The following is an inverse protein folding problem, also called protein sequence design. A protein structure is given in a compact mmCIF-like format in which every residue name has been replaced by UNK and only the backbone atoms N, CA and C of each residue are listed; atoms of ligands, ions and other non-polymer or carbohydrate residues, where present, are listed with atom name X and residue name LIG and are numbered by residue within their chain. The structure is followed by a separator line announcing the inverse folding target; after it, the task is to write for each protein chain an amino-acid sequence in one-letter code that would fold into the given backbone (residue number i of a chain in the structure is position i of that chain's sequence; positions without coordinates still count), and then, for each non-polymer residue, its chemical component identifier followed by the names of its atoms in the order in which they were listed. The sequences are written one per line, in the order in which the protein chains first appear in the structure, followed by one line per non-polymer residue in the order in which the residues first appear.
data_IF_282514290470
#
_entry.id   IF_282514290470
#
_cell.length_a   1.000
_cell.length_b   1.000
_cell.length_c   1.000
_cell.angle_alpha   90.00
_cell.angle_beta   90.00
_cell.angle_gamma   90.00
#
_symmetry.space_group_name_H-M   'P 1'
#
loop_
_entity.id
_entity.type
_entity.pdbx_description
1 polymer ?
#
# COMPACT_ATOMS: atom_id res chain seq x y z
N UNK A 1 -16.53 -2.42 9.72
CA UNK A 1 -15.25 -1.56 8.99
C UNK A 1 -15.10 -1.63 7.18
N UNK A 2 -15.57 -0.96 7.12
CA UNK A 2 -15.20 -1.09 5.38
C UNK A 2 -13.98 -0.64 4.73
N UNK A 3 -13.66 -2.06 3.87
CA UNK A 3 -12.06 -1.90 4.16
C UNK A 3 -12.28 -1.62 2.57
N UNK A 4 -13.03 -1.05 1.74
CA UNK A 4 -13.34 -1.18 0.23
C UNK A 4 -11.82 0.22 -0.09
N UNK A 5 -11.23 0.19 0.49
CA UNK A 5 -10.00 1.25 0.16
C UNK A 5 -8.79 0.20 0.58
N UNK A 6 -8.67 -1.28 0.80
CA UNK A 6 -7.58 -1.48 1.24
C UNK A 6 -6.62 -2.00 0.34
N UNK A 7 -5.55 -1.73 -0.61
CA UNK A 7 -5.16 -3.33 -1.83
C UNK A 7 -3.86 -3.98 -0.72
N UNK A 8 -3.92 -4.97 -1.38
CA UNK A 8 -2.86 -6.01 -1.08
C UNK A 8 -1.96 -5.67 -2.12
N UNK A 9 -0.18 -5.87 -1.04
CA UNK A 9 0.76 -5.65 -1.57
C UNK A 9 1.14 -7.48 -1.63
N UNK A 10 1.69 -7.93 -2.32
CA UNK A 10 1.47 -9.29 -2.15
C UNK A 10 2.82 -9.65 -1.81
N UNK A 11 3.71 -10.64 -1.28
CA UNK A 11 4.71 -10.79 -1.02
C UNK A 11 4.98 -12.90 -1.55
N UNK A 12 4.10 -13.74 -2.11
CA UNK A 12 3.53 -14.70 -2.14
C UNK A 12 4.47 -15.30 -2.91
N UNK A 13 5.03 -14.74 -3.95
CA UNK A 13 5.93 -15.14 -5.06
C UNK A 13 7.81 -15.25 -4.22
N UNK A 14 7.60 -15.09 -2.75
CA UNK A 14 8.82 -15.38 -2.44
C UNK A 14 8.97 -16.57 -1.77
N UNK A 15 9.29 -17.69 -2.59
CA UNK A 15 9.21 -19.14 -1.86
C UNK A 15 10.23 -19.47 -0.42
N UNK A 16 9.78 -20.42 -0.17
CA UNK A 16 10.86 -20.79 1.00
C UNK A 16 11.68 -19.96 2.21
N UNK A 17 10.85 -19.00 2.45
CA UNK A 17 10.82 -18.19 3.73
C UNK A 17 11.04 -18.81 5.24
N UNK A 18 12.18 -18.80 5.38
CA UNK A 18 12.10 -20.21 6.88
C UNK A 18 13.27 -18.97 8.02
N UNK A 19 13.27 -19.22 9.19
CA UNK A 19 13.75 -18.60 10.10
C UNK A 19 13.94 -17.17 9.76
N UNK A 20 15.43 -17.07 9.84
CA UNK A 20 16.14 -15.94 9.45
C UNK A 20 15.21 -15.32 8.50
N UNK A 21 14.71 -15.78 7.32
CA UNK A 21 14.48 -15.14 6.26
C UNK A 21 13.13 -14.15 6.23
N UNK A 22 12.12 -15.21 7.13
CA UNK A 22 10.93 -14.70 7.76
C UNK A 22 10.98 -13.07 8.64
N UNK A 23 12.19 -12.95 9.60
CA UNK A 23 12.40 -12.16 9.96
C UNK A 23 12.34 -10.52 8.48
N UNK A 24 13.45 -11.18 7.91
CA UNK A 24 13.82 -9.96 6.69
C UNK A 24 12.20 -9.56 5.95
N UNK A 25 11.92 -10.44 5.44
CA UNK A 25 10.57 -10.27 5.16
C UNK A 25 9.79 -9.70 5.59
N UNK A 26 9.54 -9.83 6.58
CA UNK A 26 8.59 -9.13 7.71
C UNK A 26 9.02 -7.55 7.74
N UNK A 27 10.33 -7.53 7.71
CA UNK A 27 10.95 -5.80 7.72
C UNK A 27 10.61 -5.14 6.40
N UNK A 28 11.04 -5.97 4.92
CA UNK A 28 10.31 -5.71 3.89
C UNK A 28 9.20 -5.36 3.61
N UNK A 29 7.97 -6.09 4.09
CA UNK A 29 7.00 -5.76 4.18
C UNK A 29 6.63 -4.62 4.75
N UNK A 30 7.24 -4.08 6.00
CA UNK A 30 7.00 -3.03 6.34
C UNK A 30 7.14 -1.71 5.88
N UNK A 31 8.66 -1.68 5.10
CA UNK A 31 9.28 -1.07 4.35
C UNK A 31 8.22 -0.74 3.06
N UNK A 32 7.81 -1.64 3.09
CA UNK A 32 7.06 -1.75 1.79
C UNK A 32 5.66 -0.47 1.85
N UNK A 33 5.11 -1.21 2.82
CA UNK A 33 3.84 -0.61 3.43
C UNK A 33 4.20 1.12 3.53
N UNK A 34 4.96 1.48 3.84
CA UNK A 34 5.50 2.61 4.45
C UNK A 34 5.42 3.48 2.70
N UNK A 35 6.56 3.06 1.51
CA UNK A 35 6.53 3.67 0.62
C UNK A 35 5.07 3.35 0.07
N UNK A 36 4.28 2.55 -0.10
CA UNK A 36 2.87 2.51 -1.00
C UNK A 36 1.95 3.46 0.07
N UNK A 37 2.11 3.72 1.40
CA UNK A 37 1.32 5.31 2.05
C UNK A 37 2.05 6.34 1.27
N UNK A 38 3.36 6.41 1.26
CA UNK A 38 3.76 8.03 0.98
C UNK A 38 3.10 8.27 -0.65
N UNK A 39 3.12 6.88 -1.64
CA UNK A 39 2.88 7.23 -2.77
C UNK A 39 1.38 7.54 -2.67
N UNK A 40 0.73 6.86 -2.07
CA UNK A 40 -1.08 6.77 -1.92
C UNK A 40 -1.17 8.54 -1.49
N UNK A 41 -0.25 8.70 -0.38
CA UNK A 41 -0.49 10.27 -0.44
C UNK A 41 -0.05 11.23 -1.13
N UNK A 42 0.62 11.05 -1.92
CA UNK A 42 1.36 12.33 -3.18
C UNK A 42 0.21 12.31 -3.92
N UNK A 43 -0.61 10.88 -4.34
CA UNK A 43 -1.93 10.69 -5.40
C UNK A 43 -2.81 11.50 -5.03
N UNK A 44 -2.88 11.37 -3.46
CA UNK A 44 -4.45 11.48 -3.13
C UNK A 44 -4.86 13.21 -3.26
N UNK A 45 -5.73 13.48 -3.64
CA UNK A 45 -6.17 15.03 -3.69
C UNK A 45 -6.11 15.97 -2.06
N UNK A 46 -6.08 17.00 -2.65
CA UNK A 46 -5.80 17.27 -1.01
C UNK A 46 -6.76 18.82 -0.94
N UNK A 47 -7.81 18.24 -0.94
CA UNK A 47 -9.15 19.39 -0.37
C UNK A 47 -8.89 19.96 0.67
N UNK A 48 -8.92 19.14 1.84
CA UNK A 48 -9.44 19.11 3.22
C UNK A 48 -8.08 18.52 4.00
N UNK A 49 -6.84 17.56 3.51
CA UNK A 49 -6.18 17.16 3.74
C UNK A 49 -6.54 15.83 4.90
N UNK A 50 -7.83 15.35 5.12
CA UNK A 50 -8.34 14.62 5.54
C UNK A 50 -8.49 13.38 5.14
N UNK A 51 -8.26 12.74 4.19
CA UNK A 51 -8.49 12.05 3.28
C UNK A 51 -6.90 12.23 3.25
N UNK A 52 -6.45 12.67 3.00
CA UNK A 52 -4.96 12.10 2.85
C UNK A 52 -4.22 11.59 4.07
N UNK A 53 -4.44 12.43 5.07
CA UNK A 53 -4.04 12.19 6.17
C UNK A 53 -4.60 11.21 6.89
N UNK A 54 -5.58 10.21 6.43
CA UNK A 54 -5.91 9.52 6.73
C UNK A 54 -5.30 8.20 6.14
N UNK A 55 -4.51 8.11 5.71
CA UNK A 55 -3.99 6.62 4.46
C UNK A 55 -3.18 6.24 5.69
N UNK A 56 -3.33 4.97 5.67
CA UNK A 56 -2.37 4.24 6.55
C UNK A 56 -1.89 2.59 5.95
N UNK A 57 -0.49 2.00 6.52
CA UNK A 57 -0.68 0.43 5.84
C UNK A 57 -0.67 -0.06 7.08
N UNK A 58 -0.58 -1.24 7.20
CA UNK A 58 -0.71 -2.27 8.08
C UNK A 58 0.23 -3.63 7.20
N UNK A 59 0.48 -4.39 7.61
CA UNK A 59 0.79 -5.55 7.56
C UNK A 59 0.87 -7.08 7.74
N UNK A 60 0.60 -8.54 7.17
CA UNK A 60 0.79 -9.27 8.34
C UNK A 60 1.99 -10.28 7.57
N UNK A 61 1.90 -11.47 7.61
CA UNK A 61 3.21 -12.31 7.84
C UNK A 61 3.62 -12.59 6.12
N UNK A 62 2.52 -11.89 5.06
CA UNK A 62 2.54 -12.31 3.57
C UNK A 62 2.53 -11.55 3.26
N UNK A 63 2.09 -9.66 3.51
CA UNK A 63 1.62 -8.73 2.45
C UNK A 63 1.34 -7.53 3.74
N UNK A 64 1.51 -6.60 2.63
CA UNK A 64 0.98 -5.18 3.20
C UNK A 64 0.09 -4.10 2.51
N UNK A 65 -0.26 -3.72 3.14
CA UNK A 65 -1.98 -3.34 2.81
C UNK A 65 -1.54 -1.69 2.64
N UNK A 66 -2.83 -1.02 2.08
CA UNK A 66 -2.63 0.46 2.56
C UNK A 66 -4.18 0.54 2.37
N UNK A 67 -4.99 1.78 2.63
CA UNK A 67 -6.25 2.16 2.61
C UNK A 67 -6.44 3.00 3.63
N UNK A 68 -7.93 3.42 3.98
CA UNK A 68 -8.26 4.38 3.96
C UNK A 68 -9.91 4.19 5.23
N UNK A 69 -9.69 4.68 6.46
CA UNK A 69 -11.30 4.66 6.85
C UNK A 69 -12.22 5.67 6.59
N UNK A 70 -11.64 6.46 6.29
CA UNK A 70 -12.80 7.77 5.21
C UNK A 70 -13.93 7.00 4.27
N UNK A 71 -15.27 7.53 4.80
CA UNK A 71 -15.85 6.72 3.82
C UNK A 71 -15.95 7.40 2.31
N UNK A 72 -15.43 8.48 2.00
CA UNK A 72 -15.79 8.88 1.19
C UNK A 72 -14.21 9.09 -0.19
N UNK A 73 -13.61 7.91 0.43
CA UNK A 73 -12.17 7.89 0.00
C UNK A 73 -12.36 7.18 -0.89
N UNK A 74 -13.53 6.01 -0.99
CA UNK A 74 -13.74 5.05 -2.23
C UNK A 74 -14.20 5.81 -3.34
N UNK A 75 -15.11 6.76 -3.04
CA UNK A 75 -15.39 7.84 -4.52
C UNK A 75 -14.62 8.75 -5.43
N UNK A 76 -13.66 8.84 -4.05
CA UNK A 76 -12.35 9.63 -5.18
C UNK A 76 -11.71 8.56 -6.08
N UNK A 77 -10.77 7.39 -5.01
CA UNK A 77 -10.67 6.48 -6.14
C UNK A 77 -11.31 5.88 -6.91
N UNK A 78 -12.50 5.26 -7.22
CA UNK A 78 -13.73 4.96 -8.51
C UNK A 78 -14.12 6.20 -8.72
N UNK A 79 -14.31 6.85 -8.67
CA UNK A 79 -15.38 8.34 -9.19
C UNK A 79 -16.61 7.68 -9.15
N UNK A 80 -17.32 8.76 -9.35
CA UNK A 80 -19.06 8.55 -9.17
C UNK A 80 -19.59 9.24 -10.69
N UNK A 81 -21.02 8.97 -10.68
CA UNK A 81 -21.59 9.61 -11.87
C UNK A 81 -21.23 10.93 -12.36
N UNK A 82 -21.11 11.76 -11.05
CA UNK A 82 -20.51 13.29 -11.31
C UNK A 82 -19.44 13.78 -11.10
N UNK A 83 -18.51 12.76 -10.44
CA UNK A 83 -16.74 13.23 -10.55
C UNK A 83 -15.88 11.81 -10.90
N UNK A 84 -15.46 12.80 -11.63
CA UNK A 84 -14.29 11.73 -12.23
C UNK A 84 -13.60 10.82 -11.46
N UNK A 85 -13.12 9.61 -11.50
CA UNK A 85 -12.07 8.78 -10.80
C UNK A 85 -10.67 9.95 -10.84
N UNK A 86 -10.01 9.46 -9.42
CA UNK A 86 -8.60 10.26 -9.15
C UNK A 86 -7.62 9.37 -8.30
N UNK A 87 -7.41 8.11 -8.95
CA UNK A 87 -7.17 6.70 -8.36
C UNK A 87 -5.92 7.08 -7.07
N UNK A 88 -5.58 6.79 -6.20
CA UNK A 88 -4.51 7.08 -5.66
C UNK A 88 -3.82 5.83 -4.29
N UNK A 89 -4.55 4.54 -4.59
CA UNK A 89 -4.73 3.74 -3.96
C UNK A 89 -4.04 2.35 -4.60
N UNK A 90 -4.52 1.94 -6.00
CA UNK A 90 -3.95 1.27 -6.83
C UNK A 90 -2.92 1.88 -7.72
N UNK A 91 -2.93 2.78 -7.99
CA UNK A 91 -1.36 3.05 -8.79
C UNK A 91 -0.20 3.02 -7.30
N UNK A 92 -0.27 3.60 -6.46
CA UNK A 92 0.44 3.52 -5.19
C UNK A 92 0.60 1.92 -4.94
N UNK A 93 -0.47 0.71 -5.12
CA UNK A 93 0.45 -0.31 -4.88
C UNK A 93 0.59 -1.05 -6.16
N UNK A 94 0.35 -0.55 -7.65
CA UNK A 94 0.37 -1.62 -8.74
C UNK A 94 1.48 -0.17 -9.38
N UNK A 95 1.97 0.54 -9.70
CA UNK A 95 3.52 1.24 -10.18
C UNK A 95 4.36 1.58 -9.41
N UNK A 96 5.01 0.78 -8.53
CA UNK A 96 5.69 1.19 -8.13
C UNK A 96 6.63 -0.31 -7.21
N UNK A 97 6.09 -1.45 -8.62
CA UNK A 97 6.67 -2.88 -8.33
C UNK A 97 8.25 -2.77 -8.61
N UNK A 98 9.17 -1.91 -8.80
CA UNK A 98 10.38 -2.42 -8.96
C UNK A 98 10.65 -1.73 -8.12
N UNK A 99 10.28 -0.92 -7.21
CA UNK A 99 10.96 -0.63 -5.99
C UNK A 99 10.80 -1.41 -4.62
N UNK A 100 9.34 -2.37 -4.95
CA UNK A 100 9.33 -3.14 -3.57
C UNK A 100 9.87 -4.36 -4.06
N UNK A 101 10.35 -4.64 -5.01
CA UNK A 101 11.26 -5.43 -5.59
C UNK A 101 12.93 -5.55 -4.84
N UNK A 102 12.86 -3.86 -5.11
CA UNK A 102 14.44 -3.74 -4.88
C UNK A 102 14.58 -3.87 -2.99
N UNK A 103 13.36 -3.29 -2.38
CA UNK A 103 13.44 -3.43 -1.05
C UNK A 103 13.23 -4.33 -0.30
N UNK A 104 12.70 -5.71 -1.41
CA UNK A 104 12.31 -7.19 -0.62
C UNK A 104 14.05 -7.85 -0.68
N UNK A 105 14.58 -7.50 -1.88
CA UNK A 105 16.11 -7.54 -2.07
C UNK A 105 17.30 -7.02 -1.08
N UNK A 106 17.07 -5.95 -0.92
CA UNK A 106 17.93 -5.51 -0.19
C UNK A 106 17.90 -6.20 1.07
N UNK A 107 16.27 -6.19 1.88
CA UNK A 107 16.33 -6.91 3.08
C UNK A 107 16.88 -8.25 2.56
N UNK A 108 16.22 -9.16 2.10
CA UNK A 108 17.25 -10.38 2.09
C UNK A 108 18.52 -10.69 1.99
N UNK A 109 18.88 -9.62 1.42
CA UNK A 109 20.59 -9.86 1.14
C UNK A 109 21.43 -9.14 1.97
N UNK A 110 20.99 -8.54 3.29
CA UNK A 110 21.49 -8.15 4.44
C UNK A 110 21.22 -8.63 5.43
#
# INVERSE_FOLDING_TARGET
MPEIQNLRINADNVDAVKGGIRDAMQRALERIGMEAEGYAKDLCPVDTGNLRNSITHTTDDKAAYIGTNVEYGKYVELGTARMAAQPYLAPAATEHTETYQNIVKDELSG
#
